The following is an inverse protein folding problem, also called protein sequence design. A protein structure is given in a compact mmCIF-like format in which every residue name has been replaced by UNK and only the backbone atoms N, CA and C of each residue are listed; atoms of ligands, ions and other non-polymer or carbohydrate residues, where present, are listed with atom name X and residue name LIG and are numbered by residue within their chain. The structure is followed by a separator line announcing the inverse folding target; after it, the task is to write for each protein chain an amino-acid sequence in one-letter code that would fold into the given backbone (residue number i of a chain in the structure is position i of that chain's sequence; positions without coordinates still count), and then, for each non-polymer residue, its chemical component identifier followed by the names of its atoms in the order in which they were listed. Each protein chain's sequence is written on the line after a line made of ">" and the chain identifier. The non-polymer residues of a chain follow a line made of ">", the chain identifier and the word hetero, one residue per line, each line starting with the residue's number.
data_IF_451299656693
#
_entry.id   IF_451299656693
#
_cell.length_a   1.000
_cell.length_b   1.000
_cell.length_c   1.000
_cell.angle_alpha   90.00
_cell.angle_beta   90.00
_cell.angle_gamma   90.00
#
_symmetry.space_group_name_H-M   'P 1'
#
loop_
_entity.id
_entity.type
_entity.pdbx_description
1 polymer ?
#
# COMPACT_ATOMS: atom_id res chain seq x y z
N UNK A 1 23.41 -23.19 -2.31
CA UNK A 1 22.53 -22.10 -1.55
C UNK A 1 21.68 -22.74 -1.06
N UNK A 2 21.29 -22.79 0.37
CA UNK A 2 20.49 -23.10 1.09
C UNK A 2 18.95 -21.94 1.03
N UNK A 3 18.11 -22.55 0.58
CA UNK A 3 17.21 -21.68 0.00
C UNK A 3 16.05 -21.41 0.89
N UNK A 4 16.31 -20.03 1.81
CA UNK A 4 15.41 -20.52 2.88
C UNK A 4 13.81 -20.76 2.83
N UNK A 5 13.54 -21.42 3.80
CA UNK A 5 11.89 -21.58 4.06
C UNK A 5 11.35 -20.33 3.30
N UNK A 6 10.02 -20.26 2.04
CA UNK A 6 9.38 -19.56 1.93
C UNK A 6 8.55 -18.82 3.14
N UNK A 7 8.04 -19.36 4.46
CA UNK A 7 7.75 -18.93 4.97
C UNK A 7 8.59 -18.42 6.20
N UNK A 8 9.78 -18.32 6.18
CA UNK A 8 10.77 -17.44 7.57
C UNK A 8 11.05 -16.00 6.69
N UNK A 9 11.10 -16.80 5.39
CA UNK A 9 11.36 -14.95 4.25
C UNK A 9 9.85 -14.07 4.26
N UNK A 10 8.64 -14.75 4.54
CA UNK A 10 7.63 -14.09 4.10
C UNK A 10 7.70 -13.09 5.35
N UNK A 11 7.67 -14.38 6.70
CA UNK A 11 7.48 -13.50 8.24
C UNK A 11 8.82 -12.42 8.18
N UNK A 12 9.81 -12.74 8.02
CA UNK A 12 10.77 -11.52 8.43
C UNK A 12 10.64 -10.30 7.41
N UNK A 13 10.61 -10.33 6.25
CA UNK A 13 9.76 -9.38 5.43
C UNK A 13 8.75 -8.09 5.82
N UNK A 14 7.58 -9.51 6.60
CA UNK A 14 6.11 -8.02 7.18
C UNK A 14 6.64 -8.01 8.43
N UNK A 15 7.80 -8.45 9.25
CA UNK A 15 7.85 -7.77 10.57
C UNK A 15 8.93 -6.80 9.90
N UNK A 16 10.08 -6.38 8.82
CA UNK A 16 10.84 -5.11 8.52
C UNK A 16 9.98 -4.36 8.08
N UNK A 17 9.69 -4.73 7.19
CA UNK A 17 8.07 -3.48 5.96
C UNK A 17 7.36 -2.88 7.11
N UNK A 18 6.90 -4.17 8.34
CA UNK A 18 5.89 -2.96 9.12
C UNK A 18 6.57 -2.15 10.02
N UNK A 19 7.91 -2.07 10.45
CA UNK A 19 8.84 -1.50 10.88
C UNK A 19 9.07 0.15 10.08
N UNK A 20 9.15 -0.14 8.82
CA UNK A 20 8.88 1.07 7.89
C UNK A 20 7.50 1.89 8.06
N UNK A 21 6.10 1.13 7.20
CA UNK A 21 5.34 1.39 7.45
C UNK A 21 4.77 2.49 8.87
N UNK A 22 5.17 1.79 9.84
CA UNK A 22 5.19 2.42 11.35
C UNK A 22 5.93 2.93 11.71
N UNK A 23 6.67 3.77 10.50
CA UNK A 23 7.60 4.57 11.04
C UNK A 23 8.37 4.44 12.18
N UNK A 24 9.24 2.84 12.65
CA UNK A 24 9.91 2.77 13.35
C UNK A 24 10.89 2.40 12.92
N UNK A 25 11.28 2.72 11.64
CA UNK A 25 12.19 3.10 10.61
C UNK A 25 11.82 3.82 10.13
N UNK A 26 12.25 5.12 10.43
CA UNK A 26 12.34 6.27 9.77
C UNK A 26 12.86 6.84 8.32
N UNK A 27 12.20 7.86 7.69
CA UNK A 27 12.95 8.08 6.56
C UNK A 27 14.20 8.54 6.52
N UNK A 28 15.37 7.79 6.04
CA UNK A 28 16.44 8.39 5.42
C UNK A 28 17.39 7.68 6.96
N UNK A 29 16.87 7.10 7.01
CA UNK A 29 17.64 5.80 8.66
C UNK A 29 18.55 5.08 8.09
N UNK A 30 20.11 4.86 8.38
CA UNK A 30 20.73 4.09 8.10
C UNK A 30 20.10 2.57 8.64
N UNK A 31 20.34 1.78 7.50
CA UNK A 31 19.82 0.68 8.63
C UNK A 31 21.30 -0.54 8.31
N UNK A 32 21.18 -1.53 8.98
CA UNK A 32 22.62 -2.56 9.45
C UNK A 32 21.84 -3.51 9.62
N UNK A 33 22.44 -4.88 9.00
CA UNK A 33 21.76 -5.98 9.60
C UNK A 33 21.85 -6.66 10.44
N UNK A 34 23.01 -6.03 11.53
CA UNK A 34 23.30 -6.31 12.59
C UNK A 34 22.06 -5.88 14.01
N UNK A 35 21.92 -4.42 13.32
CA UNK A 35 20.64 -3.41 13.65
C UNK A 35 19.75 -4.61 13.75
N UNK A 36 18.89 -4.89 12.68
CA UNK A 36 17.87 -5.51 12.60
C UNK A 36 17.67 -7.19 13.02
N UNK A 37 18.58 -7.62 12.90
CA UNK A 37 18.94 -9.00 13.60
C UNK A 37 18.85 -8.90 15.22
N UNK A 38 19.35 -8.00 15.56
CA UNK A 38 19.33 -7.39 16.97
C UNK A 38 17.87 -7.20 17.26
N UNK A 39 16.94 -6.12 16.48
CA UNK A 39 15.65 -5.68 16.92
C UNK A 39 14.59 -6.45 16.71
N UNK A 40 14.96 -7.71 15.44
CA UNK A 40 13.50 -8.71 15.43
C UNK A 40 13.77 -10.24 16.17
N UNK A 41 15.01 -10.15 16.61
CA UNK A 41 15.19 -11.78 17.67
C UNK A 41 15.69 -12.24 16.23
N UNK A 42 15.84 -12.30 14.89
CA UNK A 42 16.17 -13.07 13.34
C UNK A 42 17.33 -13.46 13.23
N UNK A 43 17.32 -14.78 12.84
CA UNK A 43 18.87 -15.12 12.09
C UNK A 43 19.64 -14.36 10.93
N UNK A 44 20.67 -13.74 10.96
CA UNK A 44 21.38 -12.92 10.11
C UNK A 44 21.17 -13.30 8.64
N UNK A 45 21.25 -14.56 8.17
CA UNK A 45 21.06 -15.02 7.33
C UNK A 45 20.15 -14.98 6.35
N UNK A 46 18.96 -14.50 6.89
CA UNK A 46 17.57 -14.15 6.30
C UNK A 46 17.20 -12.33 5.98
N UNK A 47 18.34 -11.54 6.79
CA UNK A 47 18.34 -10.07 6.48
C UNK A 47 18.42 -9.56 4.78
N UNK A 48 20.09 -10.22 4.55
CA UNK A 48 20.31 -9.69 2.88
C UNK A 48 19.46 -10.02 2.62
N UNK A 49 18.40 -11.31 2.44
CA UNK A 49 17.49 -11.29 1.22
C UNK A 49 16.40 -10.67 1.60
N UNK A 50 15.94 -9.91 2.37
CA UNK A 50 14.85 -9.05 2.95
C UNK A 50 15.66 -7.59 2.53
N UNK A 51 16.23 -7.53 2.99
CA UNK A 51 17.17 -6.14 2.48
C UNK A 51 17.16 -5.64 1.07
N UNK A 52 17.58 -7.31 0.22
CA UNK A 52 17.27 -6.71 -1.39
C UNK A 52 16.24 -7.03 -2.04
N UNK A 53 15.26 -7.49 -1.53
CA UNK A 53 13.24 -7.54 -2.22
C UNK A 53 12.69 -5.91 -1.73
N UNK A 54 13.25 -5.13 -0.34
CA UNK A 54 12.76 -3.80 0.07
C UNK A 54 13.15 -2.78 -0.71
N UNK A 55 14.68 -3.22 -1.11
CA UNK A 55 15.38 -2.37 -2.44
C UNK A 55 14.40 -2.59 -3.77
N UNK A 56 14.39 -3.47 -4.00
CA UNK A 56 13.62 -3.85 -5.64
C UNK A 56 12.23 -3.68 -5.32
N UNK A 57 11.92 -3.16 -4.44
CA UNK A 57 10.62 -2.98 -4.25
C UNK A 57 10.71 -0.80 -4.11
N UNK A 58 11.96 -0.17 -3.93
CA UNK A 58 12.22 0.85 -3.83
C UNK A 58 11.79 1.71 -2.50
N UNK A 59 11.48 0.33 -1.21
CA UNK A 59 11.47 1.12 -0.07
C UNK A 59 12.71 1.71 0.25
N UNK A 60 14.15 0.65 0.49
CA UNK A 60 14.94 0.42 0.62
C UNK A 60 16.07 1.29 -0.66
N UNK A 61 16.50 2.34 -0.35
CA UNK A 61 17.96 2.89 -1.45
C UNK A 61 19.35 2.74 -1.00
N UNK A 62 19.92 3.21 -1.88
CA UNK A 62 21.98 2.60 -1.58
C UNK A 62 22.13 1.18 -1.83
N UNK A 63 23.51 1.02 -1.13
CA UNK A 63 23.70 -0.67 -1.34
C UNK A 63 24.04 -1.68 -0.05
N UNK A 64 24.45 -2.88 -0.26
CA UNK A 64 25.03 -3.27 0.68
C UNK A 64 26.21 -3.17 1.44
N UNK A 65 26.88 -2.65 0.80
CA UNK A 65 28.82 -2.50 1.27
C UNK A 65 28.57 -0.97 1.56
N UNK A 66 28.00 0.20 1.38
CA UNK A 66 27.56 1.67 1.93
C UNK A 66 26.85 1.52 2.69
N UNK A 67 25.69 0.58 2.92
CA UNK A 67 24.76 0.49 3.97
C UNK A 67 23.49 1.18 2.86
N UNK A 68 22.22 0.48 3.32
CA UNK A 68 21.14 0.53 3.02
C UNK A 68 20.27 1.66 4.10
N UNK A 69 19.03 2.72 3.36
CA UNK A 69 18.42 3.29 4.12
C UNK A 69 17.13 3.55 3.40
N UNK A 70 16.07 3.95 4.40
CA UNK A 70 14.17 3.59 4.07
C UNK A 70 14.77 5.24 3.49
N UNK A 71 13.73 4.90 1.97
CA UNK A 71 13.84 6.34 0.90
C UNK A 71 12.95 7.12 1.81
N UNK A 72 13.54 8.39 1.42
CA UNK A 72 12.78 9.23 1.88
C UNK A 72 12.14 10.24 0.50
N UNK A 73 11.04 10.50 0.32
CA UNK A 73 10.13 11.25 -0.62
C UNK A 73 10.40 12.94 -0.46
N UNK A 74 10.48 13.46 -1.04
CA UNK A 74 9.95 14.76 -1.45
C UNK A 74 8.64 15.13 -1.41
N UNK A 75 7.97 16.65 -1.11
CA UNK A 75 6.38 16.53 -1.37
C UNK A 75 6.43 16.79 -3.23
N UNK A 76 7.63 17.06 -3.94
CA UNK A 76 7.08 16.88 -5.02
C UNK A 76 6.88 15.66 -5.76
N UNK A 77 7.41 14.99 -5.30
CA UNK A 77 7.62 12.91 -5.87
C UNK A 77 6.27 12.48 -4.72
N UNK A 78 5.88 12.92 -3.77
CA UNK A 78 4.38 12.95 -3.10
C UNK A 78 3.32 13.36 -4.18
N UNK A 79 3.45 14.40 -4.61
CA UNK A 79 2.33 15.14 -5.08
C UNK A 79 2.36 14.15 -6.25
N UNK A 80 3.76 14.22 -7.19
CA UNK A 80 3.28 13.50 -9.11
C UNK A 80 3.20 12.02 -8.33
N UNK A 81 3.26 11.17 -7.79
CA UNK A 81 3.01 9.88 -7.25
C UNK A 81 1.17 9.94 -7.32
N UNK A 82 1.01 10.89 -6.28
CA UNK A 82 -0.75 10.90 -6.09
C UNK A 82 -1.35 11.15 -7.37
N UNK A 83 -0.55 12.27 -8.51
CA UNK A 83 -1.76 12.52 -9.69
C UNK A 83 -1.23 11.21 -10.69
N UNK A 84 -0.45 10.21 -10.70
CA UNK A 84 -0.13 8.86 -11.32
C UNK A 84 -1.32 8.42 -10.59
N UNK A 85 -1.59 8.09 -9.15
CA UNK A 85 -2.91 6.87 -8.62
C UNK A 85 -4.24 7.61 -9.02
N UNK A 86 -4.35 8.74 -9.52
CA UNK A 86 -5.33 9.30 -9.14
C UNK A 86 -5.84 9.08 -10.75
N UNK A 87 -4.92 9.06 -11.44
CA UNK A 87 -5.41 8.73 -13.21
C UNK A 87 -5.53 7.34 -13.16
N UNK A 88 -4.64 6.42 -12.54
CA UNK A 88 -5.00 4.90 -12.73
C UNK A 88 -5.95 4.45 -11.68
N UNK A 89 -6.17 4.84 -10.81
CA UNK A 89 -7.06 4.08 -9.86
C UNK A 89 -8.40 4.20 -10.19
N UNK A 90 -8.67 6.05 -10.80
CA UNK A 90 -9.85 6.15 -11.13
C UNK A 90 -10.25 5.40 -12.28
N UNK A 91 -9.50 4.89 -13.33
CA UNK A 91 -9.91 4.43 -14.44
C UNK A 91 -9.85 2.74 -14.07
N UNK A 92 -9.03 2.43 -12.85
CA UNK A 92 -9.96 0.82 -12.33
C UNK A 92 -10.98 0.90 -11.81
N UNK A 93 -11.02 1.74 -10.85
CA UNK A 93 -12.91 2.25 -10.03
C UNK A 93 -13.52 2.26 -11.22
N UNK A 94 -13.41 2.81 -12.21
CA UNK A 94 -14.62 2.82 -13.37
C UNK A 94 -14.58 1.23 -14.05
N UNK A 95 -13.73 0.88 -14.46
CA UNK A 95 -13.67 -0.36 -15.02
C UNK A 95 -13.84 -1.07 -14.27
N UNK A 96 -13.63 -1.60 -13.55
CA UNK A 96 -14.32 -2.30 -11.83
C UNK A 96 -15.79 -2.32 -11.72
N UNK A 97 -16.54 -0.80 -11.44
CA UNK A 97 -17.52 -0.66 -11.69
C UNK A 97 -18.65 -1.11 -12.52
N UNK A 98 -18.23 -1.33 -13.94
CA UNK A 98 -18.77 -1.75 -14.71
C UNK A 98 -18.58 -3.09 -15.01
N UNK A 99 -17.36 -3.76 -14.44
CA UNK A 99 -17.30 -5.02 -15.32
C UNK A 99 -17.04 -6.42 -14.34
N UNK A 100 -17.05 -5.48 -13.18
CA UNK A 100 -16.59 -6.33 -11.95
C UNK A 100 -18.00 -7.59 -11.61
N UNK A 101 -18.12 -8.51 -11.41
CA UNK A 101 -19.23 -9.49 -11.02
C UNK A 101 -19.88 -8.99 -9.65
N UNK A 102 -21.12 -8.78 -8.91
CA UNK A 102 -21.38 -8.51 -7.95
C UNK A 102 -20.99 -8.95 -6.67
N UNK A 103 -20.71 -10.55 -6.49
CA UNK A 103 -19.55 -10.77 -6.28
C UNK A 103 -18.51 -10.54 -5.17
N UNK A 104 -17.63 -9.57 -6.30
CA UNK A 104 -16.78 -9.09 -6.25
C UNK A 104 -16.64 -7.44 -5.48
N UNK A 105 -17.39 -7.19 -5.79
CA UNK A 105 -18.28 -5.73 -4.96
C UNK A 105 -18.38 -6.45 -3.49
N UNK A 106 -19.30 -7.26 -3.48
CA UNK A 106 -19.53 -8.00 -1.94
C UNK A 106 -18.32 -7.86 -1.19
N UNK A 107 -17.54 -8.88 -1.95
CA UNK A 107 -15.79 -8.92 -1.25
C UNK A 107 -15.14 -7.92 -0.47
N UNK A 108 -15.78 -6.50 -0.94
CA UNK A 108 -14.70 -5.23 -1.24
C UNK A 108 -15.55 -4.58 0.55
N UNK A 109 -17.30 -5.15 0.25
CA UNK A 109 -17.89 -4.88 1.30
C UNK A 109 -17.69 -5.43 2.41
N UNK A 110 -17.19 -6.85 2.24
CA UNK A 110 -17.44 -7.24 3.48
C UNK A 110 -15.58 -7.15 4.13
N UNK A 111 -14.84 -6.97 3.49
CA UNK A 111 -13.09 -6.31 3.27
C UNK A 111 -13.32 -5.37 4.65
N UNK A 112 -14.68 -4.41 4.32
CA UNK A 112 -14.75 -3.34 5.39
C UNK A 112 -15.17 -3.27 6.63
N UNK A 113 -16.69 -4.37 6.45
CA UNK A 113 -17.06 -4.74 7.44
C UNK A 113 -16.47 -4.55 9.05
N UNK A 114 -15.29 -5.38 9.42
CA UNK A 114 -15.05 -5.28 10.13
C UNK A 114 -14.14 -3.61 11.58
N UNK A 115 -14.22 -2.71 10.74
CA UNK A 115 -13.80 -1.56 10.73
C UNK A 115 -14.80 -0.55 10.67
N UNK A 116 -16.17 -0.87 10.28
CA UNK A 116 -17.65 0.20 10.29
C UNK A 116 -17.42 0.59 12.13
N UNK A 117 -16.81 0.05 13.10
CA UNK A 117 -17.43 0.70 14.63
C UNK A 117 -15.98 1.63 14.52
N UNK A 118 -15.03 2.08 13.77
CA UNK A 118 -13.96 2.87 13.63
C UNK A 118 -12.90 1.57 13.53
N UNK A 119 -11.79 1.69 12.69
CA UNK A 119 -10.34 1.05 12.70
C UNK A 119 -9.75 1.86 14.53
N UNK A 120 -9.46 0.30 15.44
CA UNK A 120 -8.52 0.13 16.05
C UNK A 120 -7.41 0.15 16.45
N UNK A 121 -6.70 -0.11 14.93
CA UNK A 121 -5.36 -0.86 14.64
C UNK A 121 -5.00 -0.20 13.69
N UNK A 122 -3.84 0.48 13.72
CA UNK A 122 -3.83 1.54 12.63
C UNK A 122 -2.75 1.11 11.45
N UNK A 123 -2.03 0.00 11.88
CA UNK A 123 -1.08 -0.92 10.99
C UNK A 123 -2.29 -2.00 10.09
N UNK A 124 -3.14 -2.53 11.27
CA UNK A 124 -4.55 -3.74 10.56
C UNK A 124 -5.16 -3.10 9.64
N UNK A 125 -5.66 -1.30 10.16
CA UNK A 125 -6.49 -0.93 8.63
C UNK A 125 -5.55 -0.46 7.55
N UNK A 126 -4.36 -0.06 7.84
CA UNK A 126 -3.38 0.04 6.98
C UNK A 126 -3.31 -0.94 5.62
N UNK A 127 -3.05 -2.03 6.27
CA UNK A 127 -2.70 -3.52 5.48
C UNK A 127 -4.44 -3.35 4.45
N UNK A 128 -5.45 -2.98 5.04
CA UNK A 128 -7.07 -3.02 4.21
C UNK A 128 -6.77 -2.29 3.25
N UNK A 129 -6.25 -0.82 3.58
CA UNK A 129 -6.29 -0.07 2.65
C UNK A 129 -5.84 -0.52 1.33
N UNK A 130 -4.13 -1.04 1.71
CA UNK A 130 -3.54 -0.87 0.76
C UNK A 130 -4.32 -2.64 -0.27
N UNK A 131 -5.15 -3.18 0.58
CA UNK A 131 -5.14 -4.24 -0.74
C UNK A 131 -6.99 -3.98 -1.00
N UNK A 132 -7.17 -3.13 -0.62
CA UNK A 132 -8.60 -2.29 -0.86
C UNK A 132 -8.15 -1.74 -2.48
N UNK A 133 -7.20 -1.11 -2.64
CA UNK A 133 -6.81 -0.28 -3.59
C UNK A 133 -6.21 -1.40 -4.82
N UNK A 134 -5.62 -2.46 -4.33
CA UNK A 134 -4.95 -3.49 -5.10
C UNK A 134 -6.15 -4.20 -5.81
N UNK A 135 -7.38 -4.63 -4.76
CA UNK A 135 -7.98 -5.69 -5.76
C UNK A 135 -9.26 -5.03 -5.98
N UNK A 136 -9.17 -3.84 -6.44
CA UNK A 136 -10.24 -2.91 -7.28
C UNK A 136 -9.18 -3.25 -8.54
N UNK A 137 -7.43 -2.77 -8.54
CA UNK A 137 -7.16 -2.85 -10.19
C UNK A 137 -6.87 -3.92 -10.30
N UNK A 138 -6.87 -4.78 -9.79
CA UNK A 138 -6.43 -6.46 -10.16
C UNK A 138 -7.55 -7.09 -11.12
N UNK A 139 -9.11 -6.52 -10.42
CA UNK A 139 -10.04 -6.98 -10.41
C UNK A 139 -11.01 -6.10 -11.83
N UNK A 140 -10.79 -5.34 -11.92
CA UNK A 140 -10.93 -4.14 -12.89
C UNK A 140 -11.53 -4.95 -14.31
N UNK A 141 -11.11 -5.88 -14.63
CA UNK A 141 -10.53 -6.61 -16.09
C UNK A 141 -9.90 -6.50 -17.06
N UNK A 142 -8.79 -5.11 -16.92
CA UNK A 142 -7.75 -5.01 -17.80
C UNK A 142 -6.75 -5.09 -17.01
N UNK A 143 -5.86 -6.16 -17.70
CA UNK A 143 -4.74 -6.89 -17.19
C UNK A 143 -3.92 -5.77 -17.68
N UNK A 144 -3.44 -4.73 -18.56
CA UNK A 144 -2.40 -3.78 -19.09
C UNK A 144 -2.99 -2.93 -17.99
N UNK A 145 -3.97 -2.50 -17.37
CA UNK A 145 -4.17 -1.33 -16.60
C UNK A 145 -3.88 -1.70 -15.08
N UNK A 146 -3.98 -2.91 -14.74
CA UNK A 146 -3.21 -3.69 -13.71
C UNK A 146 -1.56 -3.87 -13.51
N UNK A 147 -0.83 -4.02 -14.71
CA UNK A 147 0.75 -4.14 -14.63
C UNK A 147 0.91 -2.46 -15.03
N UNK A 148 0.11 -1.51 -15.18
CA UNK A 148 0.76 -0.01 -15.02
C UNK A 148 0.46 0.38 -13.73
N UNK A 149 -0.34 -0.24 -12.70
CA UNK A 149 -0.74 -0.08 -11.59
C UNK A 149 0.56 -0.40 -10.36
N UNK A 150 1.06 -1.90 -10.71
CA UNK A 150 2.15 -2.38 -10.09
C UNK A 150 3.68 -1.66 -10.83
N UNK A 151 3.29 -1.35 -11.81
CA UNK A 151 4.53 -0.67 -12.51
C UNK A 151 5.10 0.50 -12.19
N UNK A 152 4.08 1.11 -11.89
CA UNK A 152 4.04 2.63 -11.11
C UNK A 152 4.40 2.47 -9.51
N UNK A 153 4.97 1.03 -8.62
CA UNK A 153 4.95 1.33 -7.45
C UNK A 153 3.85 2.24 -6.74
N UNK A 154 2.55 2.06 -6.87
CA UNK A 154 1.75 2.75 -6.28
C UNK A 154 1.72 1.71 -4.93
N UNK A 155 1.86 0.47 -4.42
CA UNK A 155 1.82 -0.36 -3.61
C UNK A 155 2.99 0.54 -2.00
N UNK A 156 4.42 0.17 -2.85
CA UNK A 156 5.19 0.68 -2.04
C UNK A 156 5.69 1.71 -2.03
N UNK A 157 4.63 3.13 -2.73
CA UNK A 157 4.89 4.39 -2.35
C UNK A 157 3.96 4.53 -1.60
N UNK A 158 2.83 4.31 -1.20
CA UNK A 158 1.82 4.03 0.32
C UNK A 158 2.60 3.09 1.42
N UNK A 159 3.49 2.01 1.09
CA UNK A 159 3.84 2.07 1.99
C UNK A 159 5.35 3.08 2.39
N UNK A 160 5.49 3.92 2.14
CA UNK A 160 6.20 4.91 2.39
C UNK A 160 5.68 5.80 2.83
N UNK A 161 4.52 6.08 2.21
CA UNK A 161 3.95 7.75 3.08
C UNK A 161 3.15 7.58 3.88
N UNK A 162 2.40 6.21 4.25
CA UNK A 162 1.27 5.24 5.36
C UNK A 162 -0.16 6.20 5.01
N UNK A 163 -0.24 5.89 6.38
CA UNK A 163 -1.57 7.16 6.47
C UNK A 163 -1.86 8.00 7.25
N UNK A 164 -1.90 9.17 6.86
CA UNK A 164 -1.64 10.57 7.77
C UNK A 164 -2.99 11.54 7.78
N UNK A 165 -3.94 10.77 8.09
CA UNK A 165 -5.38 11.43 8.43
C UNK A 165 -6.32 10.60 9.33
N UNK A 166 -7.15 10.75 9.86
CA UNK A 166 -7.94 10.22 10.58
C UNK A 166 -8.57 8.86 10.10
N UNK A 167 -8.54 7.74 10.74
CA UNK A 167 -9.02 6.17 10.19
C UNK A 167 -10.09 6.32 10.28
N UNK A 168 -11.23 7.08 10.66
CA UNK A 168 -12.57 7.29 10.49
C UNK A 168 -13.14 7.56 9.06
N UNK A 169 -12.39 8.74 8.48
CA UNK A 169 -12.64 9.71 7.26
C UNK A 169 -12.29 8.51 6.25
N UNK A 170 -11.02 8.11 6.46
CA UNK A 170 -10.76 6.85 5.38
C UNK A 170 -11.52 6.25 5.25
N UNK A 171 -12.29 5.13 6.18
CA UNK A 171 -13.03 4.30 6.42
C UNK A 171 -14.55 4.72 5.34
N UNK A 172 -14.95 6.01 5.75
CA UNK A 172 -16.40 6.75 5.83
C UNK A 172 -15.93 6.52 4.01
N UNK A 173 -15.31 7.42 3.42
CA UNK A 173 -14.98 7.67 1.98
C UNK A 173 -14.22 6.18 1.08
N UNK A 174 -13.86 5.15 1.80
CA UNK A 174 -14.40 3.58 1.72
C UNK A 174 -14.96 3.03 0.90
N UNK A 175 -16.23 3.38 2.01
CA UNK A 175 -17.53 2.88 2.11
C UNK A 175 -18.40 3.81 0.92
N UNK A 176 -17.87 5.20 0.74
CA UNK A 176 -18.86 5.64 -0.01
C UNK A 176 -18.32 5.28 -1.80
N UNK A 177 -16.85 4.77 -2.28
CA UNK A 177 -16.79 4.16 -3.24
C UNK A 177 -17.55 3.14 -3.25
N UNK A 178 -17.26 2.33 -2.31
CA UNK A 178 -18.36 0.71 -2.51
C UNK A 178 -19.65 0.73 -2.74
N UNK A 179 -20.21 2.05 -1.64
CA UNK A 179 -21.94 2.34 -2.27
C UNK A 179 -22.26 2.85 -3.49
N UNK A 180 -21.04 3.23 -3.90
CA UNK A 180 -21.37 4.07 -5.51
C UNK A 180 -21.18 2.89 -6.55
N UNK A 181 -20.18 1.49 -6.06
CA UNK A 181 -20.06 0.12 -7.02
C UNK A 181 -21.33 -0.61 -7.27
N UNK A 182 -21.82 -0.05 -5.89
CA UNK A 182 -23.10 -1.32 -5.19
C UNK A 182 -24.14 -0.75 -6.43
N UNK A 183 -24.16 0.44 -6.47
CA UNK A 183 -25.12 1.27 -7.39
C UNK A 183 -25.11 0.70 -9.35
N UNK A 184 -23.71 0.19 -9.65
CA UNK A 184 -22.88 1.09 -10.95
C UNK A 184 -23.03 2.29 -11.28
N UNK A 185 -22.86 2.77 -10.44
CA UNK A 185 -22.90 4.41 -10.72
C UNK A 185 -21.06 4.84 -11.19
N UNK A 186 -20.85 4.78 -12.43
CA UNK A 186 -19.68 4.79 -12.33
C UNK A 186 -18.71 6.24 -12.37
N UNK A 187 -20.24 7.12 -12.35
CA UNK A 187 -19.23 9.04 -12.46
C UNK A 187 -19.23 8.84 -10.77
N UNK A 188 -20.14 8.41 -9.92
CA UNK A 188 -20.41 8.86 -9.01
C UNK A 188 -18.92 8.01 -7.95
N UNK A 189 -18.67 6.83 -8.22
CA UNK A 189 -17.30 5.73 -8.39
C UNK A 189 -15.94 6.57 -8.64
N UNK A 190 -15.99 7.15 -9.33
CA UNK A 190 -14.48 7.75 -9.93
C UNK A 190 -14.50 9.34 -9.44
N UNK A 191 -15.59 9.91 -8.85
CA UNK A 191 -15.84 11.00 -8.14
C UNK A 191 -15.21 10.70 -7.06
N UNK A 192 -15.91 9.64 -6.39
CA UNK A 192 -15.41 9.29 -4.83
C UNK A 192 -14.14 8.88 -4.39
N UNK A 193 -13.32 8.28 -5.45
CA UNK A 193 -11.75 7.91 -5.41
C UNK A 193 -10.80 8.99 -5.52
N UNK A 194 -11.08 9.84 -6.71
CA UNK A 194 -10.32 11.03 -7.05
C UNK A 194 -10.48 11.75 -5.74
N UNK A 195 -11.59 11.80 -4.90
CA UNK A 195 -12.01 13.10 -3.72
C UNK A 195 -10.61 12.41 -2.88
N UNK A 196 -11.27 11.00 -2.19
CA UNK A 196 -9.74 9.94 -1.85
C UNK A 196 -9.12 10.05 -1.91
N UNK A 197 -8.41 10.52 -2.91
CA UNK A 197 -7.03 10.45 -3.66
C UNK A 197 -6.34 11.90 -3.17
N UNK A 198 -7.33 12.76 -3.86
CA UNK A 198 -6.94 14.37 -3.44
C UNK A 198 -6.99 14.67 -1.72
N UNK A 199 -7.73 13.81 -0.60
CA UNK A 199 -7.75 14.16 0.56
C UNK A 199 -6.66 13.50 0.83
N UNK A 200 -6.26 12.11 0.23
CA UNK A 200 -5.11 12.02 0.83
C UNK A 200 -3.46 12.63 0.68
N UNK A 201 -3.45 13.01 -1.04
CA UNK A 201 -2.48 14.10 -1.01
C UNK A 201 -2.52 15.33 -0.41
N UNK A 202 -3.43 15.99 -0.20
CA UNK A 202 -3.47 17.06 0.52
C UNK A 202 -2.37 17.32 2.21
N UNK A 203 -3.01 16.08 2.43
CA UNK A 203 -2.36 15.10 4.24
C UNK A 203 -0.49 15.34 4.07
N UNK A 204 -0.14 14.77 2.84
CA UNK A 204 0.95 14.70 2.80
C UNK A 204 2.00 15.84 2.53
N UNK A 205 1.17 16.70 1.84
CA UNK A 205 1.80 17.86 1.58
C UNK A 205 1.63 19.09 2.48
#
# INVERSE_FOLDING_TARGET
>A
MVSLPEEIFQETYGRVKKLIVTKKLIPGQLITEHRLSHTLNIKDDTIPVVLLQLQQESLLVGNLDNGLSVRELCEQEIAEMFDCRIAIESMTVKLFTQNAPQSKIDDLRNLLVPFEKGPQNAYVFYKIDRYFHEFIAKNCGNRTLYQLFKSAKILPFMDLVGLNRPLNSIMQEHLDIVSAMHQRDEERAVKKITIHLENAKRSHL
#
